data_IF_433324101020
#
_entry.id   IF_433324101020
#
_cell.length_a   1.000
_cell.length_b   1.000
_cell.length_c   1.000
_cell.angle_alpha   90.00
_cell.angle_beta   90.00
_cell.angle_gamma   90.00
#
_symmetry.space_group_name_H-M   'P 1'
#
loop_
_entity.id
_entity.type
_entity.pdbx_description
1 polymer ?
#
# COMPACT_ATOMS: atom_id res chain seq x y z
N UNK A 1 -14.45 -12.69 13.78
CA UNK A 1 -13.52 -11.64 14.07
C UNK A 1 -12.59 -12.13 13.09
N UNK A 2 -12.65 -10.80 11.89
CA UNK A 2 -11.20 -10.84 11.54
C UNK A 2 -9.88 -10.82 12.46
N UNK A 3 -9.54 -11.48 11.38
CA UNK A 3 -7.83 -11.81 12.12
C UNK A 3 -6.90 -10.66 11.47
N UNK A 4 -6.30 -10.06 12.05
CA UNK A 4 -5.36 -8.53 12.02
C UNK A 4 -4.09 -9.13 11.48
N UNK A 5 -3.38 -8.89 10.63
CA UNK A 5 -2.14 -9.08 10.73
C UNK A 5 -1.18 -8.23 11.44
N UNK A 6 0.11 -9.18 11.57
CA UNK A 6 1.18 -8.74 13.34
C UNK A 6 2.37 -8.49 11.80
N UNK A 7 3.13 -8.12 12.96
CA UNK A 7 4.35 -8.21 12.42
C UNK A 7 5.15 -9.55 12.61
N UNK A 8 5.82 -10.52 11.99
CA UNK A 8 6.56 -12.10 11.84
C UNK A 8 5.26 -12.66 11.10
N UNK A 9 3.79 -12.27 10.59
CA UNK A 9 2.57 -13.04 10.17
C UNK A 9 3.59 -12.83 8.46
N UNK A 10 3.28 -14.12 7.87
CA UNK A 10 3.31 -14.86 6.70
C UNK A 10 2.15 -13.13 6.14
N UNK A 11 2.60 -12.74 4.91
CA UNK A 11 1.64 -12.00 4.47
C UNK A 11 0.34 -13.11 3.73
N UNK A 12 -1.16 -12.80 3.86
CA UNK A 12 -2.09 -13.43 3.47
C UNK A 12 -2.19 -13.59 1.81
N UNK A 13 -2.58 -14.79 1.26
CA UNK A 13 -2.84 -15.23 -0.01
C UNK A 13 -3.58 -14.47 -1.12
N UNK A 14 -3.60 -13.42 -1.73
CA UNK A 14 -4.12 -12.86 -2.34
C UNK A 14 -3.61 -12.69 -4.30
N UNK A 15 -4.08 -12.17 -5.23
CA UNK A 15 -4.11 -11.86 -6.47
C UNK A 15 -4.54 -10.68 -6.97
N UNK A 16 -4.07 -9.95 -7.37
CA UNK A 16 -4.62 -8.82 -7.59
C UNK A 16 -4.49 -7.92 -8.98
N UNK A 17 -4.99 -7.11 -9.58
CA UNK A 17 -4.39 -6.22 -10.84
C UNK A 17 -3.21 -5.22 -10.83
N UNK A 18 -2.56 -5.15 -11.14
CA UNK A 18 -1.77 -4.29 -11.37
C UNK A 18 -1.48 -3.33 -12.60
N UNK A 19 -1.98 -2.24 -12.26
CA UNK A 19 -1.31 -0.90 -12.97
C UNK A 19 -0.72 -0.77 -14.50
N UNK A 20 0.48 -2.15 -14.33
CA UNK A 20 1.34 -2.11 -15.21
C UNK A 20 0.93 -2.90 -16.55
N UNK A 21 -0.83 -3.93 -15.84
CA UNK A 21 -0.67 -4.70 -16.72
C UNK A 21 -0.61 -5.93 -16.08
N UNK A 22 0.30 -6.50 -15.22
CA UNK A 22 0.67 -7.74 -14.68
C UNK A 22 -0.52 -7.95 -13.33
N UNK A 23 -0.08 -9.12 -12.99
CA UNK A 23 -0.57 -9.55 -11.46
C UNK A 23 0.06 -9.32 -10.46
N UNK A 24 -0.49 -8.77 -9.38
CA UNK A 24 0.77 -9.38 -7.89
C UNK A 24 -0.52 -10.13 -7.37
N UNK A 25 0.46 -11.09 -7.46
CA UNK A 25 0.99 -12.09 -6.50
C UNK A 25 0.99 -12.34 -5.22
N UNK A 26 1.14 -13.01 -4.19
CA UNK A 26 1.52 -12.91 -3.18
C UNK A 26 2.45 -13.86 -2.95
N UNK A 27 2.20 -14.74 -3.95
CA UNK A 27 3.29 -15.84 -4.02
C UNK A 27 5.07 -15.25 -4.70
N UNK A 28 4.48 -14.08 -5.26
CA UNK A 28 5.77 -13.75 -6.23
C UNK A 28 6.42 -12.25 -5.13
N UNK A 29 5.87 -11.89 -3.64
CA UNK A 29 5.92 -11.26 -2.70
C UNK A 29 7.28 -11.44 -2.01
N UNK A 30 8.77 -11.88 -2.95
CA UNK A 30 9.77 -12.51 -2.38
C UNK A 30 11.31 -11.93 -2.66
N UNK A 31 11.94 -12.46 -2.30
CA UNK A 31 13.44 -12.28 -2.39
C UNK A 31 13.74 -10.76 -2.76
N UNK A 32 12.72 -9.68 -2.31
CA UNK A 32 12.82 -8.43 -1.82
C UNK A 32 12.56 -7.57 -0.79
N UNK A 33 12.45 -6.59 -0.59
CA UNK A 33 11.60 -5.85 0.29
C UNK A 33 10.51 -5.16 -0.73
N UNK A 34 9.11 -5.48 0.01
CA UNK A 34 8.11 -4.74 -0.61
C UNK A 34 7.36 -4.03 0.05
N UNK A 35 6.96 -2.45 -0.39
CA UNK A 35 6.27 -1.72 0.59
C UNK A 35 4.87 -1.51 -0.27
N UNK A 36 3.62 -2.46 0.54
CA UNK A 36 1.91 -2.44 0.19
C UNK A 36 1.60 -1.27 1.04
N UNK A 37 0.97 0.21 0.27
CA UNK A 37 0.63 1.21 1.11
C UNK A 37 -0.64 0.74 1.05
N UNK A 38 -1.56 1.09 2.13
CA UNK A 38 -3.40 1.02 1.55
C UNK A 38 -3.60 2.33 1.86
N UNK A 39 -4.68 2.68 0.79
CA UNK A 39 -4.62 3.97 0.76
C UNK A 39 -6.27 4.59 0.44
N UNK A 40 -7.09 5.18 1.02
CA UNK A 40 -8.69 5.22 0.47
C UNK A 40 -8.67 5.49 -1.13
N UNK A 41 -8.77 6.93 -1.43
CA UNK A 41 -8.82 6.71 -2.69
C UNK A 41 -8.27 7.69 -3.49
N UNK A 42 -8.01 7.64 -4.81
CA UNK A 42 -7.24 8.01 -6.25
C UNK A 42 -7.87 9.82 -6.20
N UNK A 43 -6.76 10.52 -6.27
CA UNK A 43 -6.97 11.57 -6.36
C UNK A 43 -7.16 12.56 -5.30
N UNK A 44 -7.16 12.14 -4.36
CA UNK A 44 -7.99 12.98 -2.91
C UNK A 44 -6.82 13.29 -2.88
N UNK A 45 -6.37 14.78 -1.77
CA UNK A 45 -5.37 15.28 -1.02
C UNK A 45 -4.61 14.94 -0.69
N UNK A 46 -4.79 14.16 0.27
CA UNK A 46 -3.64 13.49 0.97
C UNK A 46 -3.24 12.07 0.15
N UNK A 47 -4.16 11.47 -0.52
CA UNK A 47 -3.68 10.27 -1.35
C UNK A 47 -2.79 10.59 -2.40
N UNK A 48 -2.72 11.66 -3.00
CA UNK A 48 -2.23 12.30 -4.02
C UNK A 48 -0.43 12.74 -3.76
N UNK A 49 -0.75 13.37 -2.04
CA UNK A 49 0.85 13.47 -1.93
C UNK A 49 1.65 12.52 -0.86
N UNK A 50 0.63 11.57 -0.94
CA UNK A 50 1.18 10.10 0.23
C UNK A 50 1.75 9.57 -1.27
N UNK A 51 1.18 9.10 -2.98
CA UNK A 51 1.82 8.83 -3.69
C UNK A 51 3.00 9.65 -4.66
N UNK A 52 2.85 11.42 -4.57
CA UNK A 52 3.76 11.86 -5.02
C UNK A 52 4.84 11.50 -3.80
N UNK A 53 5.06 11.25 -2.63
CA UNK A 53 6.20 11.28 -1.94
C UNK A 53 7.18 9.80 -1.96
N UNK A 54 6.19 9.37 -2.24
CA UNK A 54 7.23 7.89 -3.04
C UNK A 54 7.41 7.93 -4.08
N UNK A 55 6.77 8.75 -5.11
CA UNK A 55 7.70 8.61 -6.06
C UNK A 55 8.75 9.27 -6.48
N UNK A 56 9.00 10.43 -5.44
CA UNK A 56 9.98 11.38 -5.47
C UNK A 56 11.30 10.48 -5.44
N UNK A 57 11.13 9.80 -3.67
CA UNK A 57 11.73 8.73 -3.53
C UNK A 57 11.89 7.56 -4.19
N UNK A 58 11.43 7.16 -5.55
CA UNK A 58 11.65 6.07 -6.13
C UNK A 58 13.07 5.41 -6.14
N UNK A 59 13.95 6.21 -6.44
CA UNK A 59 15.38 5.60 -6.90
C UNK A 59 15.88 5.08 -5.33
N UNK A 60 15.38 5.99 -4.32
CA UNK A 60 15.61 5.47 -2.64
C UNK A 60 15.73 3.99 -2.65
N UNK A 61 14.08 4.02 -2.93
CA UNK A 61 13.20 2.32 -2.53
C UNK A 61 14.58 1.61 -3.49
N UNK A 62 14.77 1.98 -4.60
CA UNK A 62 15.28 0.75 -5.67
C UNK A 62 17.00 0.46 -5.27
N UNK A 63 17.55 1.70 -4.88
CA UNK A 63 18.65 0.93 -4.24
C UNK A 63 18.50 0.28 -2.97
N UNK A 64 17.80 0.34 -2.06
CA UNK A 64 17.19 -0.69 -0.75
C UNK A 64 16.64 -1.60 -1.16
N UNK A 65 16.61 -2.14 -2.98
CA UNK A 65 16.16 -3.28 -3.32
C UNK A 65 14.45 -3.48 -2.65
N UNK A 66 13.77 -2.52 -2.99
CA UNK A 66 12.56 -2.49 -2.13
C UNK A 66 11.54 -1.80 -3.46
N UNK A 67 10.34 -2.55 -3.38
CA UNK A 67 9.19 -1.90 -4.46
C UNK A 67 8.12 -1.64 -3.84
N UNK A 68 7.62 -0.31 -4.36
CA UNK A 68 6.46 0.28 -3.80
C UNK A 68 5.55 0.43 -4.81
N UNK A 69 4.15 -0.96 -3.63
CA UNK A 69 2.98 -0.58 -4.46
C UNK A 69 2.12 -0.34 -3.52
N UNK A 70 1.14 0.64 -4.38
CA UNK A 70 -0.44 1.33 -3.45
C UNK A 70 -1.27 0.13 -3.75
N UNK A 71 -2.12 0.42 -3.00
CA UNK A 71 -3.69 -0.54 -3.09
C UNK A 71 -4.88 0.07 -2.60
N UNK A 72 -5.89 0.05 -3.45
CA UNK A 72 -7.01 0.42 -3.38
C UNK A 72 -7.76 -0.23 -3.49
N UNK A 73 -9.35 0.67 -3.81
CA UNK A 73 -10.46 -0.31 -4.31
C UNK A 73 -11.09 0.41 -5.99
N UNK A 74 -9.96 1.47 -5.85
CA UNK A 74 -10.06 2.27 -7.10
C UNK A 74 -9.73 1.03 -8.45
N UNK A 75 -10.35 1.42 -9.71
CA UNK A 75 -10.32 0.45 -11.04
C UNK A 75 -9.17 1.02 -11.41
N UNK A 76 -8.21 0.07 -12.32
CA UNK A 76 -7.36 0.14 -12.80
C UNK A 76 -7.62 1.17 -13.99
N UNK A 77 -8.80 1.39 -14.40
CA UNK A 77 -9.01 2.36 -15.41
C UNK A 77 -8.22 3.90 -14.54
N UNK A 78 -9.37 4.06 -13.23
CA UNK A 78 -8.92 5.13 -12.71
C UNK A 78 -7.48 5.13 -12.49
N UNK A 79 -6.58 3.88 -11.82
CA UNK A 79 -5.20 4.00 -11.61
C UNK A 79 -4.47 4.80 -12.54
N UNK A 80 -4.65 4.24 -13.34
CA UNK A 80 -3.53 5.03 -14.70
C UNK A 80 -3.84 6.41 -15.29
N UNK A 81 -5.48 6.64 -14.99
CA UNK A 81 -5.52 8.19 -14.82
C UNK A 81 -4.62 8.77 -13.85
N UNK A 82 -4.80 8.35 -12.44
CA UNK A 82 -4.10 9.01 -11.60
C UNK A 82 -2.60 8.96 -11.93
N UNK A 83 -1.98 7.69 -12.25
CA UNK A 83 -0.83 7.78 -12.65
C UNK A 83 -0.71 8.85 -13.31
N UNK A 84 -0.79 8.86 -14.65
CA UNK A 84 -0.66 9.55 -15.81
C UNK A 84 -0.63 11.26 -15.32
N UNK A 85 -1.62 11.49 -14.69
CA UNK A 85 -1.85 12.90 -14.21
C UNK A 85 -1.02 13.32 -13.19
N UNK A 86 -0.52 12.58 -12.59
CA UNK A 86 0.23 12.87 -11.80
C UNK A 86 1.52 12.84 -11.69
N UNK A 87 1.89 11.85 -12.99
CA UNK A 87 3.41 11.46 -13.06
C UNK A 87 3.87 10.72 -12.15
N UNK A 88 3.26 9.64 -11.73
CA UNK A 88 3.51 8.43 -10.53
C UNK A 88 4.40 7.52 -11.38
N UNK A 89 5.73 7.58 -10.72
CA UNK A 89 6.55 6.25 -10.48
C UNK A 89 6.71 5.26 -9.83
N UNK A 90 5.19 4.81 -9.20
CA UNK A 90 4.92 3.28 -8.50
C UNK A 90 3.66 2.89 -9.06
N UNK A 91 4.02 1.90 -8.74
CA UNK A 91 2.88 0.48 -9.19
C UNK A 91 1.56 0.60 -8.43
N UNK A 92 0.21 0.33 -8.71
CA UNK A 92 -1.17 0.78 -8.09
C UNK A 92 -1.59 -0.55 -8.40
N UNK A 93 -2.28 -1.63 -7.39
CA UNK A 93 -2.82 -2.68 -7.48
C UNK A 93 -4.51 -2.09 -7.15
N UNK A 94 -5.45 -2.55 -7.82
CA UNK A 94 -6.74 -2.24 -7.61
C UNK A 94 -7.40 -4.19 -6.80
N UNK A 95 -8.27 -3.52 -5.26
CA UNK A 95 -8.35 -4.53 -4.96
C UNK A 95 -10.12 -4.05 -4.92
N UNK A 96 -10.76 -4.17 -6.55
CA UNK A 96 -12.10 -3.67 -6.29
C UNK A 96 -13.06 -4.21 -5.25
N UNK A 97 -12.87 -5.48 -5.12
CA UNK A 97 -13.76 -6.44 -4.46
C UNK A 97 -13.49 -6.19 -2.91
N UNK A 98 -12.21 -5.55 -2.63
CA UNK A 98 -11.88 -4.73 -1.08
C UNK A 98 -11.70 -6.73 -0.08
N UNK A 99 -11.66 -7.47 -0.64
CA UNK A 99 -11.10 -8.92 -0.29
C UNK A 99 -9.69 -8.75 -0.12
N UNK A 100 -8.63 -8.26 -0.31
CA UNK A 100 -7.31 -7.95 0.16
C UNK A 100 -7.12 -7.16 1.18
N UNK A 101 -8.00 -5.65 1.25
CA UNK A 101 -8.07 -4.60 1.99
C UNK A 101 -8.61 -5.70 3.78
N UNK A 102 -9.29 -6.36 3.79
CA UNK A 102 -9.98 -7.22 4.87
C UNK A 102 -9.19 -8.48 5.54
N UNK A 103 -8.05 -8.97 4.19
CA UNK A 103 -7.42 -9.97 4.77
C UNK A 103 -6.24 -9.43 5.94
N UNK A 104 -5.78 -7.83 5.25
CA UNK A 104 -4.71 -7.01 5.56
C UNK A 104 -5.38 -6.28 7.02
N UNK A 105 -6.98 -5.97 6.72
CA UNK A 105 -6.92 -5.79 8.56
C UNK A 105 -7.05 -4.10 8.05
N UNK A 106 -7.11 -3.90 6.82
CA UNK A 106 -7.27 -1.85 6.46
C UNK A 106 -8.72 -1.79 6.00
N UNK A 107 -9.78 -2.86 5.98
CA UNK A 107 -11.57 -2.36 5.89
C UNK A 107 -11.61 -2.07 6.96
N UNK A 108 -12.24 -0.95 7.69
CA UNK A 108 -12.73 -0.54 8.75
C UNK A 108 -13.77 0.32 8.83
N UNK A 109 -14.22 0.13 10.04
CA UNK A 109 -15.55 1.46 10.01
C UNK A 109 -15.00 2.59 10.97
N UNK A 110 -15.43 3.23 10.11
CA UNK A 110 -15.06 4.83 10.15
C UNK A 110 -16.29 5.91 10.60
N UNK A 111 -16.13 6.69 11.17
CA UNK A 111 -17.23 7.38 11.88
C UNK A 111 -16.69 9.34 10.89
N UNK A 112 -17.94 9.99 10.51
CA UNK A 112 -17.21 11.29 9.98
C UNK A 112 -18.75 11.77 10.27
N UNK A 113 -18.77 13.01 11.32
CA UNK A 113 -19.58 13.72 11.43
C UNK A 113 -20.93 12.58 12.14
N UNK A 114 -20.97 11.92 13.08
CA UNK A 114 -21.64 10.77 13.39
C UNK A 114 -22.00 9.76 12.45
N UNK A 115 -21.81 9.71 11.05
CA UNK A 115 -22.19 8.45 10.32
C UNK A 115 -20.84 7.50 10.42
N UNK A 116 -21.55 6.49 10.51
CA UNK A 116 -20.50 5.25 10.61
C UNK A 116 -20.67 4.50 9.01
N UNK A 117 -19.13 4.08 8.38
CA UNK A 117 -19.09 3.97 7.04
C UNK A 117 -18.24 2.89 6.85
N UNK A 118 -17.80 1.82 6.27
CA UNK A 118 -16.74 1.34 6.20
C UNK A 118 -16.05 1.72 4.97
N UNK A 119 -14.48 1.97 5.36
CA UNK A 119 -13.45 2.70 3.92
C UNK A 119 -12.28 1.73 4.99
N UNK A 120 -10.98 2.30 3.70
CA UNK A 120 -10.14 1.61 3.89
C UNK A 120 -8.95 2.81 5.21
N UNK A 121 -8.35 2.12 5.94
CA UNK A 121 -7.60 2.73 7.20
C UNK A 121 -6.35 2.49 5.97
N UNK A 122 -5.65 4.03 5.81
CA UNK A 122 -4.66 4.63 5.66
C UNK A 122 -3.36 3.76 6.61
N UNK A 123 -2.79 2.83 5.74
CA UNK A 123 -1.97 1.86 6.42
C UNK A 123 -0.61 1.51 5.72
N UNK A 124 0.58 0.65 6.28
CA UNK A 124 1.77 0.84 5.49
C UNK A 124 2.15 -0.20 6.03
N UNK A 125 2.63 -1.41 5.03
CA UNK A 125 3.01 -2.58 5.52
C UNK A 125 4.58 -2.50 4.83
N UNK A 126 5.76 -3.18 5.38
CA UNK A 126 6.92 -3.43 4.72
C UNK A 126 7.07 -4.79 4.92
N UNK A 127 7.56 -5.78 3.80
CA UNK A 127 7.12 -6.75 3.72
C UNK A 127 8.71 -7.58 3.30
N UNK A 128 9.15 -8.21 4.42
CA UNK A 128 11.02 -8.67 4.37
C UNK A 128 10.90 -10.12 2.55
N UNK A 129 12.21 -10.08 2.55
CA UNK A 129 12.77 -10.74 1.51
C UNK A 129 11.93 -12.42 1.53
N UNK A 130 11.59 -12.75 3.22
CA UNK A 130 10.84 -14.22 3.35
C UNK A 130 9.45 -14.21 3.14
N UNK A 131 8.54 -12.97 2.34
CA UNK A 131 7.16 -12.72 2.63
C UNK A 131 6.33 -12.67 3.89
N UNK A 132 7.47 -12.43 5.08
CA UNK A 132 6.79 -11.77 6.20
C UNK A 132 6.60 -10.20 6.41
N UNK A 133 5.67 -10.07 7.51
CA UNK A 133 5.54 -9.02 7.58
C UNK A 133 6.50 -7.90 9.03
N UNK A 134 7.55 -7.57 8.32
CA UNK A 134 8.36 -6.86 8.97
C UNK A 134 8.57 -5.83 10.34
N UNK A 135 7.80 -4.62 9.46
CA UNK A 135 7.01 -3.37 10.05
C UNK A 135 5.54 -3.04 9.60
N UNK A 136 4.44 -2.27 10.60
CA UNK A 136 3.58 -1.96 9.93
C UNK A 136 3.00 -0.81 10.27
N UNK A 137 2.81 0.37 10.01
CA UNK A 137 2.31 1.83 10.10
C UNK A 137 0.89 1.88 10.25
N UNK A 138 0.38 1.18 11.22
CA UNK A 138 -1.05 1.96 11.63
C UNK A 138 -1.29 3.22 11.40
N UNK A 139 -2.61 3.31 11.13
CA UNK A 139 -2.86 4.74 10.95
C UNK A 139 -2.15 5.92 10.44
N UNK A 140 -1.43 5.99 9.47
CA UNK A 140 -0.51 7.24 8.24
C UNK A 140 -0.87 8.68 8.37
N UNK A 141 -0.20 9.26 8.93
CA UNK A 141 0.12 10.63 8.52
C UNK A 141 0.93 11.00 7.63
N UNK A 142 0.51 11.25 6.12
CA UNK A 142 1.45 11.49 4.95
C UNK A 142 2.66 12.48 5.51
N UNK A 143 2.57 13.12 6.13
CA UNK A 143 3.52 13.84 6.35
C UNK A 143 4.56 13.74 7.04
N UNK A 144 5.33 13.34 6.19
CA UNK A 144 6.84 12.70 6.58
C UNK A 144 7.09 11.13 6.66
N UNK A 145 5.72 10.60 6.11
CA UNK A 145 5.68 9.34 6.53
C UNK A 145 6.57 8.76 5.64
N UNK A 146 7.07 8.89 4.16
CA UNK A 146 8.08 8.31 3.60
C UNK A 146 9.43 8.10 3.95
N UNK A 147 9.88 9.05 4.34
CA UNK A 147 11.09 9.55 5.46
C UNK A 147 11.12 8.36 6.15
N UNK A 148 10.12 8.38 6.99
CA UNK A 148 10.42 7.24 7.80
C UNK A 148 10.58 5.96 7.88
N UNK A 149 9.76 5.02 6.75
CA UNK A 149 9.65 4.05 6.16
C UNK A 149 11.05 3.89 5.13
N UNK A 150 11.81 4.94 4.58
CA UNK A 150 12.72 4.70 4.08
C UNK A 150 14.06 4.30 5.35
N UNK A 151 14.19 5.38 6.71
CA UNK A 151 14.72 5.15 7.17
C UNK A 151 14.74 3.67 8.22
N UNK A 152 13.41 3.43 8.14
CA UNK A 152 12.95 1.93 8.73
C UNK A 152 13.58 0.97 7.81
N UNK A 153 13.95 1.15 6.67
CA UNK A 153 14.08 0.33 5.71
C UNK A 153 15.99 -0.23 6.04
N UNK A 154 16.10 0.87 5.98
CA UNK A 154 17.34 1.50 6.33
C UNK A 154 18.43 0.54 7.31
N UNK A 155 17.51 0.43 8.60
CA UNK A 155 18.24 -0.01 9.97
C UNK A 155 17.16 -1.69 10.30
N UNK A 156 16.93 -2.01 9.31
CA UNK A 156 16.46 -3.62 9.34
C UNK A 156 17.51 -4.27 8.90
#
# INVERSE_FOLDING_TARGET
MKKKCKIGDKIPKFKIPLSDGNLLDSKDIKDKKYILYFYPKDNTPGCTTEAKDFTNKIKEFKKLNTQVIGISKDSLETHNKFINKQGLKILLASDESGKVLEKFGVWVEKNMYGRKYMGIQRATFLINEESKIEYIWEKVKVKGHVEDVINKIKSS
#
